data_IF_946252495105
#
_entry.id   IF_946252495105
#
_cell.length_a   1.000
_cell.length_b   1.000
_cell.length_c   1.000
_cell.angle_alpha   90.00
_cell.angle_beta   90.00
_cell.angle_gamma   90.00
#
_symmetry.space_group_name_H-M   'P 1'
#
loop_
_entity.id
_entity.type
_entity.pdbx_description
1 polymer ?
#
# COMPACT_ATOMS: atom_id res chain seq x y z
N UNK A 1 -15.89 -7.17 7.47
CA UNK A 1 -16.31 -6.50 6.01
C UNK A 1 -17.23 -5.57 5.79
N UNK A 2 -16.88 -4.60 5.31
CA UNK A 2 -18.40 -3.25 4.70
C UNK A 2 -17.54 -2.51 3.45
N UNK A 3 -18.47 -2.50 3.14
CA UNK A 3 -18.41 -1.78 1.42
C UNK A 3 -18.92 -0.12 1.75
N UNK A 4 -17.92 1.00 0.78
CA UNK A 4 -18.27 2.25 0.86
C UNK A 4 -18.39 2.98 -0.33
N UNK A 5 -19.12 3.71 -0.50
CA UNK A 5 -19.18 4.48 -2.15
C UNK A 5 -18.08 5.55 -1.88
N UNK A 6 -17.06 5.30 -2.87
CA UNK A 6 -16.46 6.70 -2.98
C UNK A 6 -16.80 7.91 -3.95
N UNK A 7 -17.75 7.38 -4.58
CA UNK A 7 -18.14 9.02 -5.79
C UNK A 7 -17.54 7.80 -7.33
N UNK A 8 -17.52 8.63 -8.20
CA UNK A 8 -17.15 8.37 -9.47
C UNK A 8 -17.71 6.77 -9.82
N UNK A 9 -18.60 6.30 -9.35
CA UNK A 9 -19.30 5.50 -9.88
C UNK A 9 -18.15 3.90 -9.22
N UNK A 10 -17.40 4.36 -8.18
CA UNK A 10 -16.22 3.18 -7.44
C UNK A 10 -17.01 2.96 -6.42
N UNK A 11 -17.00 1.53 -5.83
CA UNK A 11 -17.32 0.84 -4.40
C UNK A 11 -15.81 0.76 -3.82
N UNK A 12 -15.74 0.54 -2.83
CA UNK A 12 -15.11 0.04 -1.94
C UNK A 12 -14.80 -0.63 -1.47
N UNK A 13 -14.98 -2.49 -1.03
CA UNK A 13 -14.52 -3.41 -0.69
C UNK A 13 -13.49 -3.32 0.08
N UNK A 14 -14.00 -3.56 1.67
CA UNK A 14 -13.02 -3.90 2.78
C UNK A 14 -13.25 -5.21 3.20
N UNK A 15 -11.77 -5.97 3.18
CA UNK A 15 -12.08 -6.82 3.74
C UNK A 15 -10.65 -7.28 4.64
N UNK A 16 -10.87 -7.69 5.94
CA UNK A 16 -9.91 -7.82 7.51
C UNK A 16 -8.97 -9.22 6.61
N UNK A 17 -7.94 -9.04 6.71
CA UNK A 17 -6.79 -9.76 6.88
C UNK A 17 -5.04 -9.56 7.59
N UNK A 18 -5.57 -10.63 8.55
CA UNK A 18 -4.99 -10.59 9.81
C UNK A 18 -5.24 -9.15 10.36
N UNK A 19 -4.03 -8.78 11.02
CA UNK A 19 -4.52 -6.92 11.44
C UNK A 19 -4.62 -6.04 10.18
N UNK A 20 -4.57 -5.99 8.72
CA UNK A 20 -4.50 -5.50 7.93
C UNK A 20 -5.86 -5.44 7.41
N UNK A 21 -6.17 -4.43 6.13
CA UNK A 21 -7.09 -4.36 5.61
C UNK A 21 -7.19 -4.34 4.42
N UNK A 22 -7.36 -5.18 3.18
CA UNK A 22 -7.71 -5.42 1.59
C UNK A 22 -8.74 -4.52 1.79
N UNK A 23 -8.11 -3.25 0.61
CA UNK A 23 -9.42 -2.01 -0.02
C UNK A 23 -9.54 -2.79 -1.20
N UNK A 24 -10.33 -3.60 -1.67
CA UNK A 24 -10.75 -3.52 -3.06
C UNK A 24 -11.65 -2.58 -3.94
N UNK A 25 -11.33 -1.57 -4.78
CA UNK A 25 -11.75 -0.69 -5.65
C UNK A 25 -12.58 -1.52 -6.86
N UNK A 26 -14.19 -1.53 -6.90
CA UNK A 26 -14.59 -1.69 -8.06
C UNK A 26 -15.34 -0.64 -8.50
N UNK A 27 -14.88 -0.20 -9.71
CA UNK A 27 -15.56 0.72 -10.45
C UNK A 27 -15.60 0.25 -11.68
N UNK A 28 -17.26 0.99 -12.14
CA UNK A 28 -18.06 0.85 -13.03
C UNK A 28 -17.76 0.95 -14.15
N UNK A 29 -16.77 2.18 -14.66
CA UNK A 29 -16.19 2.08 -15.62
C UNK A 29 -14.65 1.70 -15.86
N UNK A 30 -14.26 0.91 -17.51
CA UNK A 30 -13.22 0.45 -17.43
C UNK A 30 -11.85 1.64 -16.87
N UNK A 31 -11.32 1.06 -15.93
CA UNK A 31 -10.14 1.68 -15.74
C UNK A 31 -8.53 1.41 -16.78
N UNK A 32 -7.39 2.90 -16.80
CA UNK A 32 -6.72 2.24 -17.72
C UNK A 32 -5.54 1.71 -16.79
N UNK A 33 -5.09 0.68 -18.02
CA UNK A 33 -3.99 -0.04 -17.28
C UNK A 33 -2.29 1.04 -17.01
N UNK A 34 -2.22 0.55 -15.83
CA UNK A 34 -0.56 0.71 -15.37
C UNK A 34 0.48 0.35 -15.97
N UNK A 35 1.39 1.20 -16.93
CA UNK A 35 2.64 0.60 -17.30
C UNK A 35 3.58 0.46 -16.51
N UNK A 36 3.93 0.84 -15.23
CA UNK A 36 4.32 -0.07 -14.47
C UNK A 36 3.65 -0.32 -13.65
N UNK A 37 3.89 -1.43 -12.65
CA UNK A 37 2.91 -1.55 -11.23
C UNK A 37 4.21 -1.81 -9.90
N UNK A 38 4.87 -1.16 -9.65
CA UNK A 38 5.87 -1.27 -8.29
C UNK A 38 5.71 -2.09 -7.23
N UNK A 39 4.21 -2.06 -6.54
CA UNK A 39 3.67 -3.14 -5.82
C UNK A 39 3.60 -4.51 -6.98
N UNK A 40 4.43 -5.18 -6.46
CA UNK A 40 4.68 -6.37 -7.56
C UNK A 40 3.70 -7.82 -6.99
N UNK A 41 3.33 -7.77 -5.48
CA UNK A 41 2.56 -8.68 -5.14
C UNK A 41 2.45 -8.26 -3.71
N UNK A 42 0.91 -9.23 -3.77
CA UNK A 42 0.52 -8.80 -2.18
C UNK A 42 0.88 -10.18 -1.48
N UNK A 43 1.28 -10.29 -0.13
CA UNK A 43 1.30 -11.67 0.57
C UNK A 43 0.53 -11.52 1.35
N UNK A 44 -0.08 -12.94 1.62
CA UNK A 44 -1.23 -12.79 3.33
C UNK A 44 -0.88 -14.50 3.53
N UNK A 45 -0.69 -14.13 5.14
CA UNK A 45 -0.22 -14.86 5.86
C UNK A 45 -1.74 -15.98 5.95
N UNK A 46 -1.33 -17.58 5.66
CA UNK A 46 -2.84 -18.09 5.92
C UNK A 46 -3.04 -19.43 6.83
N UNK A 47 -3.25 -19.56 7.94
CA UNK A 47 -3.35 -20.15 8.94
C UNK A 47 -4.09 -21.87 8.52
N UNK A 48 -2.35 -22.75 8.84
CA UNK A 48 -2.85 -24.37 8.21
C UNK A 48 -2.32 -23.97 6.79
N UNK A 49 -2.17 -23.40 6.15
CA UNK A 49 -1.16 -23.41 4.64
C UNK A 49 0.29 -24.02 5.21
N UNK A 50 0.55 -24.98 4.20
CA UNK A 50 2.15 -26.30 4.48
C UNK A 50 3.35 -25.40 3.83
N UNK A 51 3.07 -24.95 2.83
CA UNK A 51 3.82 -23.99 1.72
C UNK A 51 2.76 -22.88 0.83
N UNK A 52 4.05 -21.86 0.46
CA UNK A 52 3.56 -20.80 -0.02
C UNK A 52 2.91 -21.48 -1.77
N UNK A 53 1.95 -20.89 -2.03
CA UNK A 53 0.77 -21.00 -2.73
C UNK A 53 0.95 -19.50 -3.75
N UNK A 54 1.06 -19.76 -4.96
CA UNK A 54 1.03 -18.66 -5.74
C UNK A 54 -0.49 -18.41 -6.35
N UNK A 55 -1.03 -17.28 -6.49
CA UNK A 55 -2.34 -16.92 -7.21
C UNK A 55 -2.20 -15.76 -7.83
N UNK A 56 -3.57 -15.82 -9.09
CA UNK A 56 -3.66 -14.55 -9.60
C UNK A 56 -4.72 -13.73 -9.38
N UNK A 57 -5.30 -12.90 -9.20
CA UNK A 57 -6.59 -12.23 -9.19
C UNK A 57 -7.22 -12.34 -10.99
N UNK A 58 -8.44 -11.97 -10.95
CA UNK A 58 -8.70 -11.75 -12.37
C UNK A 58 -8.24 -10.59 -13.20
N UNK A 59 -7.90 -9.61 -12.78
CA UNK A 59 -6.78 -8.48 -13.03
C UNK A 59 -5.58 -9.12 -13.15
N UNK A 60 -4.91 -10.36 -13.04
CA UNK A 60 -3.70 -10.56 -12.71
C UNK A 60 -2.72 -9.64 -11.94
N UNK A 61 -3.28 -9.89 -10.90
CA UNK A 61 -2.72 -9.05 -9.56
C UNK A 61 -1.68 -10.08 -9.17
N UNK A 62 -0.38 -10.54 -8.74
CA UNK A 62 0.01 -11.48 -7.57
C UNK A 62 -0.29 -11.65 -6.63
N UNK A 63 -0.53 -12.95 -6.15
CA UNK A 63 -1.19 -13.03 -4.72
C UNK A 63 -0.42 -14.28 -4.16
N UNK A 64 0.35 -14.12 -3.56
CA UNK A 64 0.88 -15.45 -2.63
C UNK A 64 0.72 -15.58 -1.36
N UNK A 65 -0.38 -16.50 -0.97
CA UNK A 65 -0.73 -17.31 0.44
C UNK A 65 0.74 -18.07 0.59
N UNK A 66 0.77 -17.46 2.31
CA UNK A 66 2.47 -18.10 2.56
C UNK A 66 1.75 -18.89 4.04
N UNK A 67 2.32 -19.36 5.08
CA UNK A 67 1.89 -20.18 5.91
C UNK A 67 2.25 -18.83 6.76
N UNK A 68 1.56 -18.92 8.36
CA UNK A 68 1.93 -18.20 9.16
C UNK A 68 3.29 -18.59 9.80
N UNK A 69 3.48 -16.79 10.08
CA UNK A 69 5.09 -16.94 10.55
C UNK A 69 6.48 -17.41 9.16
N UNK A 70 6.02 -17.54 8.01
CA UNK A 70 6.72 -17.64 6.42
C UNK A 70 7.38 -16.40 6.60
N UNK A 71 8.78 -16.62 7.14
CA UNK A 71 9.85 -15.12 6.62
C UNK A 71 9.52 -13.78 7.40
N UNK A 72 8.70 -14.26 8.76
CA UNK A 72 8.12 -13.46 9.93
C UNK A 72 6.77 -12.56 9.39
N UNK A 73 6.22 -13.24 8.36
CA UNK A 73 4.76 -12.66 7.47
C UNK A 73 3.97 -13.03 8.23
N UNK A 74 3.00 -12.59 9.43
CA UNK A 74 1.97 -13.23 10.24
C UNK A 74 0.76 -13.04 10.09
N UNK A 75 0.65 -11.44 8.96
CA UNK A 75 -0.66 -11.38 8.69
C UNK A 75 -0.34 -11.19 7.39
N UNK A 76 -0.39 -9.60 6.57
CA UNK A 76 0.14 -8.62 5.63
C UNK A 76 1.77 -8.59 4.51
N UNK A 77 1.78 -9.50 4.06
CA UNK A 77 3.25 -8.24 3.43
C UNK A 77 3.03 -7.62 2.17
N UNK A 78 3.96 -6.82 1.37
CA UNK A 78 3.66 -6.48 0.34
C UNK A 78 5.01 -6.09 -0.59
N UNK A 79 5.08 -6.88 -1.63
CA UNK A 79 6.52 -6.81 -2.30
C UNK A 79 6.83 -5.63 -3.37
N UNK A 80 7.92 -5.06 -3.44
CA UNK A 80 7.49 -3.73 -3.95
C UNK A 80 9.26 -3.79 -4.96
N UNK A 81 8.93 -3.51 -6.29
CA UNK A 81 10.05 -3.28 -6.69
C UNK A 81 10.10 -2.09 -7.10
N UNK A 82 11.89 -1.64 -6.49
CA UNK A 82 11.75 -0.54 -6.36
C UNK A 82 13.28 -0.29 -7.13
N UNK A 83 13.67 0.76 -7.20
CA UNK A 83 14.42 1.31 -8.68
C UNK A 83 15.75 1.32 -7.52
N UNK A 84 15.84 1.43 -6.68
CA UNK A 84 17.19 1.73 -5.31
C UNK A 84 16.78 1.03 -4.00
N UNK A 85 17.20 -0.15 -3.71
CA UNK A 85 16.74 -0.60 -2.41
C UNK A 85 16.89 0.36 -1.03
N UNK A 86 18.34 0.98 -1.08
CA UNK A 86 18.62 1.51 0.06
C UNK A 86 17.78 2.69 -0.04
N UNK A 87 17.78 3.53 -1.10
CA UNK A 87 16.92 4.64 -1.23
C UNK A 87 15.40 4.67 -0.81
N UNK A 88 14.97 3.55 -1.23
CA UNK A 88 13.44 3.63 -0.62
C UNK A 88 13.19 2.43 0.69
N UNK A 89 14.43 2.17 1.31
CA UNK A 89 14.40 1.86 2.66
C UNK A 89 14.78 3.10 3.75
N UNK A 90 15.44 4.03 3.25
CA UNK A 90 15.44 5.38 4.12
C UNK A 90 14.32 6.01 3.90
N UNK A 91 13.70 6.30 3.02
CA UNK A 91 12.74 6.94 2.46
C UNK A 91 11.24 5.92 3.73
N UNK A 92 10.99 4.79 3.34
CA UNK A 92 10.15 4.53 4.48
C UNK A 92 10.12 4.44 5.66
N UNK A 93 11.33 4.54 6.01
CA UNK A 93 12.36 4.73 7.42
C UNK A 93 12.12 6.54 8.01
N UNK A 94 12.47 7.36 7.32
CA UNK A 94 12.09 8.48 7.84
C UNK A 94 10.83 8.95 7.41
N UNK A 95 10.19 8.98 6.48
CA UNK A 95 9.00 9.37 5.94
C UNK A 95 7.58 8.94 7.06
N UNK A 96 7.77 7.28 6.94
CA UNK A 96 6.38 7.00 7.58
C UNK A 96 6.95 5.94 8.95
N UNK A 97 8.30 6.43 9.47
CA UNK A 97 8.48 5.80 10.86
C UNK A 97 8.40 4.04 10.38
N UNK A 98 8.78 3.58 9.49
CA UNK A 98 8.92 2.15 9.28
C UNK A 98 10.11 1.28 9.59
N UNK A 99 10.28 0.39 10.41
CA UNK A 99 11.25 -0.29 10.76
C UNK A 99 12.01 -1.00 10.28
N UNK A 100 13.07 -1.19 9.94
CA UNK A 100 13.98 -2.26 8.91
C UNK A 100 14.33 -3.00 9.84
N UNK A 101 13.68 -4.55 9.61
CA UNK A 101 13.98 -5.53 10.73
C UNK A 101 15.37 -6.69 9.55
N UNK A 102 15.28 -6.55 8.67
CA UNK A 102 16.02 -7.26 7.90
C UNK A 102 16.44 -6.65 6.65
N UNK A 103 18.13 -6.62 6.03
CA UNK A 103 18.28 -6.14 4.89
C UNK A 103 17.22 -5.53 3.84
N UNK A 104 16.22 -4.61 3.40
CA UNK A 104 14.85 -4.86 2.53
C UNK A 104 14.07 -5.21 2.77
N UNK A 105 13.71 -5.48 4.33
CA UNK A 105 12.65 -5.80 4.77
C UNK A 105 12.28 -4.72 6.14
N UNK A 106 10.84 -4.42 5.43
CA UNK A 106 10.60 -3.11 6.85
C UNK A 106 9.47 -3.20 7.11
N UNK A 107 9.13 -3.22 9.14
CA UNK A 107 7.93 -3.63 9.06
C UNK A 107 7.27 -1.50 9.58
N UNK A 108 6.00 -1.52 8.62
CA UNK A 108 5.51 -0.52 9.05
C UNK A 108 3.99 -1.31 9.57
N UNK A 109 3.88 -0.54 10.52
CA UNK A 109 3.15 -1.12 11.52
C UNK A 109 3.29 -3.02 12.06
N UNK A 110 2.25 -3.56 11.70
CA UNK A 110 1.90 -5.16 11.92
C UNK A 110 2.94 -5.84 10.34
N UNK A 111 2.09 -4.51 8.97
CA UNK A 111 2.47 -5.18 7.68
C UNK A 111 4.03 -5.22 7.59
N UNK A 112 4.37 -5.73 6.95
CA UNK A 112 6.03 -5.71 6.26
C UNK A 112 6.03 -5.06 4.90
N UNK A 113 7.17 -4.68 4.78
CA UNK A 113 7.28 -4.48 2.96
C UNK A 113 8.31 -4.97 2.46
N UNK A 114 8.71 -5.79 2.07
CA UNK A 114 9.73 -6.76 1.29
C UNK A 114 9.94 -5.70 -0.46
N UNK A 115 11.26 -5.41 0.03
CA UNK A 115 11.93 -4.64 -1.37
C UNK A 115 12.55 -5.24 -1.80
N UNK A 116 12.35 -5.56 -3.27
CA UNK A 116 13.27 -6.35 -4.56
C UNK A 116 14.00 -4.79 -4.81
N UNK A 117 15.21 -5.07 -5.43
CA UNK A 117 15.63 -4.19 -6.79
C UNK A 117 15.09 -4.74 -8.35
N UNK A 118 14.55 -3.66 -8.67
CA UNK A 118 13.87 -4.03 -9.86
C UNK A 118 14.95 -4.63 -11.26
N UNK A 119 14.28 -5.40 -11.75
CA UNK A 119 15.77 -6.44 -12.73
C UNK A 119 16.39 -5.03 -13.89
N UNK A 120 15.50 -3.64 -14.12
CA UNK A 120 15.82 -2.69 -14.55
C UNK A 120 15.19 -1.49 -14.37
N UNK A 121 16.44 -0.25 -14.20
CA UNK A 121 16.49 0.81 -13.75
C UNK A 121 15.00 1.49 -14.46
N UNK A 122 14.34 1.45 -14.27
CA UNK A 122 12.54 2.02 -14.12
C UNK A 122 12.31 3.40 -13.80
N UNK A 123 11.74 4.46 -14.46
CA UNK A 123 11.19 5.44 -14.31
C UNK A 123 10.21 5.24 -13.33
N UNK A 124 10.11 6.36 -12.37
CA UNK A 124 9.08 6.19 -11.50
C UNK A 124 7.31 5.90 -12.35
N UNK A 125 6.89 5.15 -11.13
CA UNK A 125 5.27 5.12 -11.81
C UNK A 125 4.97 6.22 -11.47
N UNK A 126 4.38 6.98 -12.80
CA UNK A 126 2.98 8.16 -13.10
C UNK A 126 1.94 7.73 -13.19
N UNK A 127 1.31 6.41 -13.28
CA UNK A 127 -0.36 6.12 -13.69
C UNK A 127 -0.82 6.58 -12.87
N UNK A 128 -2.13 7.07 -12.89
CA UNK A 128 -2.99 7.37 -11.75
C UNK A 128 -3.51 6.55 -10.67
N UNK A 129 -4.07 7.10 -9.43
CA UNK A 129 -4.35 6.33 -8.59
C UNK A 129 -5.59 5.50 -8.81
N UNK A 130 -6.47 6.13 -10.05
CA UNK A 130 -7.43 5.26 -10.63
C UNK A 130 -7.08 4.53 -12.01
N UNK A 131 -6.08 3.57 -11.35
CA UNK A 131 -5.44 2.49 -13.00
C UNK A 131 -5.61 1.30 -11.81
N UNK A 132 -5.67 0.05 -13.10
CA UNK A 132 -6.26 -1.09 -12.76
C UNK A 132 -4.73 -1.49 -12.36
N UNK A 133 -4.48 -2.59 -11.13
CA UNK A 133 -3.73 -3.31 -10.39
C UNK A 133 -3.78 -3.04 -8.66
N UNK A 134 -2.13 -3.39 -8.35
CA UNK A 134 -1.99 -3.17 -6.76
C UNK A 134 -1.36 -1.32 -6.75
N UNK A 135 -2.51 -0.12 -6.65
CA UNK A 135 -2.37 0.77 -6.64
C UNK A 135 -1.68 1.45 -5.45
N UNK A 136 -1.97 1.20 -4.15
CA UNK A 136 -1.47 2.22 -3.02
C UNK A 136 -1.55 1.48 -1.97
N UNK A 137 -0.83 1.74 -0.92
CA UNK A 137 -0.76 1.55 0.71
C UNK A 137 -1.29 2.52 1.04
N UNK A 138 -2.26 2.04 2.60
CA UNK A 138 -2.63 2.76 3.27
C UNK A 138 -1.89 2.93 4.84
N UNK A 139 -1.99 4.12 5.11
CA UNK A 139 -1.20 4.10 6.44
C UNK A 139 -2.06 4.76 7.88
N UNK A 140 -2.62 4.21 8.33
CA UNK A 140 -3.48 5.02 9.46
C UNK A 140 -2.71 5.93 10.39
N UNK A 141 -2.99 7.03 10.59
CA UNK A 141 -2.13 8.13 11.16
C UNK A 141 -3.60 8.67 12.23
N UNK A 142 -2.54 9.23 13.50
CA UNK A 142 -3.57 10.10 14.23
C UNK A 142 -4.13 11.06 13.73
N UNK A 143 -2.89 12.16 13.11
CA UNK A 143 -3.54 13.66 12.45
C UNK A 143 -2.98 13.52 11.13
N UNK A 144 -3.92 14.03 10.03
CA UNK A 144 -3.59 13.73 8.39
C UNK A 144 -2.43 14.29 8.11
N UNK A 145 -3.13 16.02 8.98
CA UNK A 145 -2.23 17.31 8.39
C UNK A 145 -0.81 16.81 8.86
N UNK A 146 -0.70 17.23 9.93
CA UNK A 146 0.28 16.87 10.68
C UNK A 146 1.62 16.06 10.20
N UNK A 147 1.04 14.28 9.17
CA UNK A 147 1.40 13.71 8.73
C UNK A 147 2.19 13.98 7.69
N UNK A 148 1.09 14.32 6.89
CA UNK A 148 1.39 14.84 5.70
C UNK A 148 2.46 16.01 5.15
N UNK A 149 2.36 17.16 6.47
CA UNK A 149 2.94 18.04 6.44
C UNK A 149 4.53 17.43 6.90
N UNK A 150 4.75 16.77 7.82
CA UNK A 150 6.00 16.38 7.82
C UNK A 150 6.45 15.02 6.75
N UNK A 151 5.61 14.10 6.37
CA UNK A 151 6.14 13.66 5.20
C UNK A 151 6.77 14.83 3.99
N UNK A 152 6.18 15.57 3.91
CA UNK A 152 6.67 16.54 2.55
C UNK A 152 7.88 17.44 3.33
N UNK A 153 8.40 17.75 4.63
CA UNK A 153 9.47 18.19 5.27
C UNK A 153 10.32 17.28 5.39
N UNK A 154 10.04 15.71 5.18
CA UNK A 154 11.17 14.66 5.48
C UNK A 154 11.08 14.30 3.75
N UNK A 155 11.00 15.27 2.38
CA UNK A 155 11.20 15.03 1.12
C UNK A 155 9.96 14.19 0.29
N UNK A 156 9.23 13.68 0.71
CA UNK A 156 8.21 13.14 -0.26
C UNK A 156 7.24 13.86 -0.75
N UNK A 157 7.30 13.50 -2.30
CA UNK A 157 6.14 13.95 -3.14
C UNK A 157 5.16 14.18 -2.72
N UNK A 158 4.16 15.73 -2.66
CA UNK A 158 2.79 15.22 -2.04
C UNK A 158 1.89 14.96 -3.70
N UNK A 159 1.16 14.40 -3.26
CA UNK A 159 0.14 14.21 -4.76
C UNK A 159 -1.10 14.24 -4.01
N UNK A 160 -1.87 14.33 -3.40
CA UNK A 160 -3.12 15.00 -2.91
C UNK A 160 -3.27 15.53 -1.76
N UNK A 161 -3.66 17.22 -1.27
CA UNK A 161 -3.34 17.56 0.01
C UNK A 161 -4.59 16.72 0.85
N UNK A 162 -4.27 17.21 2.35
CA UNK A 162 -5.37 16.65 3.30
C UNK A 162 -6.77 17.11 3.03
N UNK A 163 -7.72 16.25 2.75
CA UNK A 163 -8.75 16.16 2.61
C UNK A 163 -9.97 15.45 3.34
N UNK A 164 -11.30 15.95 3.49
CA UNK A 164 -12.43 14.98 4.48
C UNK A 164 -12.89 14.34 3.17
N UNK A 165 -13.26 12.84 3.99
CA UNK A 165 -14.26 11.95 3.02
C UNK A 165 -15.47 11.60 3.84
N UNK A 166 -16.34 12.40 3.62
CA UNK A 166 -17.38 12.38 4.64
C UNK A 166 -17.25 13.34 5.97
N UNK A 167 -17.99 12.42 6.95
CA UNK A 167 -17.66 12.56 8.35
C UNK A 167 -16.79 11.19 8.98
N UNK A 168 -16.08 10.52 7.57
CA UNK A 168 -15.99 9.06 8.50
C UNK A 168 -14.27 9.47 8.51
N UNK A 169 -13.54 10.09 7.67
CA UNK A 169 -12.07 9.70 7.79
C UNK A 169 -11.57 11.77 6.98
N UNK A 170 -10.29 11.65 7.63
CA UNK A 170 -9.23 12.59 6.78
C UNK A 170 -8.45 12.02 6.41
N UNK A 171 -8.01 12.04 4.79
CA UNK A 171 -7.32 11.15 4.26
C UNK A 171 -5.99 12.50 3.11
N UNK A 172 -5.04 12.08 3.11
CA UNK A 172 -4.06 12.54 2.39
C UNK A 172 -2.89 11.47 0.90
N UNK A 173 -2.57 11.88 0.30
CA UNK A 173 -1.58 10.96 -0.59
C UNK A 173 -0.10 11.81 -0.59
N UNK A 174 0.42 11.04 -0.34
CA UNK A 174 2.31 11.30 -1.27
C UNK A 174 2.89 10.11 -2.01
N UNK A 175 3.21 10.29 -2.58
CA UNK A 175 4.68 9.05 -3.28
C UNK A 175 5.68 8.95 -2.75
N UNK A 176 6.32 7.99 -2.83
CA UNK A 176 7.27 7.51 -2.72
C UNK A 176 8.46 7.27 -3.83
N UNK A 177 9.48 7.25 -3.96
CA UNK A 177 10.60 7.65 -5.17
C UNK A 177 10.46 7.06 -6.05
N UNK A 178 9.41 5.62 -6.37
CA UNK A 178 8.94 4.68 -7.53
C UNK A 178 7.92 4.87 -7.55
N UNK A 179 7.57 6.36 -7.51
CA UNK A 179 6.18 6.69 -7.48
C UNK A 179 4.64 6.23 -6.84
N UNK A 180 5.11 5.01 -6.36
CA UNK A 180 3.67 4.34 -5.33
C UNK A 180 2.86 5.48 -4.41
N UNK A 181 1.67 5.01 -4.78
CA UNK A 181 0.70 6.47 -4.10
C UNK A 181 0.82 5.60 -2.48
N UNK A 182 0.75 6.30 -1.47
CA UNK A 182 0.69 5.79 0.22
C UNK A 182 -0.49 7.33 0.28
N UNK A 183 -1.99 6.69 1.07
CA UNK A 183 -2.65 7.08 1.66
C UNK A 183 -1.96 7.85 3.13
N UNK A 184 -2.27 8.52 3.72
CA UNK A 184 -2.15 8.64 4.96
C UNK A 184 -3.59 8.89 5.43
N UNK A 185 -4.09 8.22 6.29
CA UNK A 185 -5.57 8.12 6.98
C UNK A 185 -5.77 8.19 7.82
N UNK A 186 -6.11 9.27 8.43
CA UNK A 186 -6.81 9.46 9.78
C UNK A 186 -8.41 9.00 9.49
N UNK A 187 -8.98 8.12 10.71
CA UNK A 187 -10.60 7.98 11.14
C UNK A 187 -10.80 9.12 12.26
N UNK A 188 -11.82 9.33 11.91
CA UNK A 188 -12.79 9.56 12.90
C UNK A 188 -13.17 8.47 14.30
N UNK A 189 -12.50 8.98 15.40
CA UNK A 189 -12.72 8.12 16.42
C UNK A 189 -14.32 7.87 16.71
N UNK A 190 -14.85 6.51 16.49
CA UNK A 190 -16.46 6.56 16.76
C UNK A 190 -16.23 6.51 18.53
N UNK A 191 -16.92 7.79 18.61
CA UNK A 191 -17.18 7.70 20.13
C UNK A 191 -18.42 7.12 20.49
#
# INVERSE_FOLDING_TARGET
DHTLKLGGGVRQHRYQAGDAVLKLNDARDPLPAAERQPIAALLVALAGLRAPRELQDPDGNAITLVPAGHEGINGVAVRLQVADVAQSSQFYQQVLACTEVSPGVLRCGKALLLLEQASARCAPDTAPLAAKGLRYLTLQVFDCDAAYASALAAGAEGAKAPINMGSTARIAFIRDPDGIWIELSERASVT
#
